data_IF_830089065999
#
_entry.id   IF_830089065999
#
_cell.length_a   1.000
_cell.length_b   1.000
_cell.length_c   1.000
_cell.angle_alpha   90.00
_cell.angle_beta   90.00
_cell.angle_gamma   90.00
#
_symmetry.space_group_name_H-M   'P 1'
#
loop_
_entity.id
_entity.type
_entity.pdbx_description
1 polymer ?
#
# COMPACT_ATOMS: atom_id res chain seq x y z
N UNK A 1 66.47 60.40 -22.21
CA UNK A 1 65.83 59.55 -21.01
C UNK A 1 64.45 59.21 -21.05
N UNK A 2 64.18 58.06 -21.96
CA UNK A 2 62.97 57.68 -22.27
C UNK A 2 62.84 56.11 -21.45
N UNK A 3 61.43 55.65 -21.20
CA UNK A 3 61.25 54.40 -20.24
C UNK A 3 61.31 53.50 -20.76
N UNK A 4 62.20 52.24 -20.31
CA UNK A 4 61.84 50.79 -20.62
C UNK A 4 60.44 50.41 -20.24
N UNK A 5 59.90 49.69 -21.13
CA UNK A 5 59.16 48.13 -20.89
C UNK A 5 59.69 46.98 -22.04
N UNK A 6 59.48 45.93 -21.75
CA UNK A 6 59.86 45.09 -22.97
C UNK A 6 58.83 44.48 -22.73
N UNK A 7 58.03 43.89 -24.02
CA UNK A 7 57.34 43.20 -24.14
C UNK A 7 57.43 41.61 -23.68
N UNK A 8 56.55 41.47 -22.39
CA UNK A 8 56.52 39.75 -22.43
C UNK A 8 55.49 38.78 -23.30
N UNK A 9 56.04 38.21 -24.39
CA UNK A 9 55.61 37.09 -25.39
C UNK A 9 55.45 35.92 -24.26
N UNK A 10 54.09 36.13 -24.01
CA UNK A 10 53.41 34.60 -23.33
C UNK A 10 52.97 33.81 -24.84
N UNK A 11 54.30 32.68 -24.37
CA UNK A 11 53.86 31.60 -25.61
C UNK A 11 52.67 30.55 -24.78
N UNK A 12 51.83 30.62 -25.65
CA UNK A 12 50.17 29.97 -25.31
C UNK A 12 51.11 27.88 -25.90
N UNK A 13 51.61 27.81 -25.45
CA UNK A 13 51.62 26.20 -25.32
C UNK A 13 49.97 25.66 -25.42
N UNK A 14 49.56 25.14 -26.21
CA UNK A 14 48.48 24.32 -26.66
C UNK A 14 49.50 23.30 -26.09
N UNK A 15 48.53 22.11 -25.07
CA UNK A 15 48.97 21.18 -24.50
C UNK A 15 47.62 20.11 -25.33
N UNK A 16 47.76 19.58 -26.32
CA UNK A 16 47.17 19.14 -27.08
C UNK A 16 46.52 17.71 -26.10
N UNK A 17 45.81 17.27 -24.79
CA UNK A 17 46.22 16.27 -24.12
C UNK A 17 44.92 16.54 -23.33
N UNK A 18 43.84 16.92 -23.49
CA UNK A 18 42.29 16.80 -23.02
C UNK A 18 41.90 15.44 -23.68
N UNK A 19 42.24 14.47 -23.18
CA UNK A 19 42.08 13.11 -23.89
C UNK A 19 40.26 13.55 -23.47
N UNK A 20 39.73 13.46 -24.69
CA UNK A 20 38.47 12.98 -24.76
C UNK A 20 38.18 11.79 -23.87
N UNK A 21 37.58 12.17 -22.43
CA UNK A 21 37.04 11.22 -21.77
C UNK A 21 35.78 10.13 -22.45
N UNK A 22 36.33 9.23 -23.47
CA UNK A 22 35.70 8.48 -24.14
C UNK A 22 34.73 8.16 -23.34
N UNK A 23 33.17 8.24 -23.05
CA UNK A 23 32.36 7.39 -22.20
C UNK A 23 32.04 6.00 -22.66
N UNK A 24 33.04 5.33 -21.38
CA UNK A 24 32.57 3.85 -21.44
C UNK A 24 30.83 3.43 -21.98
N UNK A 25 30.61 3.25 -23.21
CA UNK A 25 28.78 3.43 -23.31
C UNK A 25 28.46 1.59 -22.91
N UNK A 26 29.42 0.85 -22.51
CA UNK A 26 29.55 -0.77 -21.92
C UNK A 26 29.04 -0.64 -20.05
N UNK A 27 28.02 -1.44 -19.85
CA UNK A 27 27.69 -1.19 -18.64
C UNK A 27 28.21 -2.41 -18.10
N UNK A 28 28.86 -1.96 -16.64
CA UNK A 28 29.60 -2.84 -15.57
C UNK A 28 29.17 -3.29 -14.94
N UNK A 29 29.01 -4.74 -14.53
CA UNK A 29 28.58 -5.55 -13.72
C UNK A 29 28.94 -4.89 -12.20
N UNK A 30 28.32 -4.27 -11.39
CA UNK A 30 28.59 -4.14 -9.84
C UNK A 30 28.55 -5.21 -9.00
N UNK A 31 27.76 -6.40 -9.04
CA UNK A 31 27.46 -7.44 -7.86
C UNK A 31 28.24 -8.60 -8.04
N UNK A 32 29.20 -8.25 -9.06
CA UNK A 32 30.95 -8.94 -9.02
C UNK A 32 31.71 -8.85 -8.12
N UNK A 33 31.61 -7.81 -8.05
CA UNK A 33 32.91 -7.28 -6.97
C UNK A 33 32.35 -7.67 -5.78
N UNK A 34 30.70 -7.53 -5.36
CA UNK A 34 30.51 -7.74 -3.98
C UNK A 34 30.66 -8.93 -3.04
N UNK A 35 31.35 -8.43 -1.86
CA UNK A 35 31.13 -10.36 -1.11
C UNK A 35 30.13 -9.55 0.07
N UNK A 36 29.05 -10.43 0.41
CA UNK A 36 28.01 -9.62 1.89
C UNK A 36 28.41 -10.05 3.18
N UNK A 37 30.00 -10.86 3.11
CA UNK A 37 30.94 -10.84 4.29
C UNK A 37 31.50 -9.76 4.97
N UNK A 38 31.94 -8.46 3.34
CA UNK A 38 32.97 -7.98 3.73
C UNK A 38 32.05 -6.10 3.60
N UNK A 39 30.87 -6.52 2.53
CA UNK A 39 30.51 -5.29 2.80
C UNK A 39 28.50 -4.85 3.22
N UNK A 40 28.16 -6.17 3.56
CA UNK A 40 26.93 -5.70 3.98
C UNK A 40 27.41 -5.02 5.59
N UNK A 41 26.19 -3.84 5.91
CA UNK A 41 26.29 -3.24 6.72
C UNK A 41 25.50 -3.64 8.27
N UNK A 42 24.00 -4.00 7.50
CA UNK A 42 23.13 -4.17 8.35
C UNK A 42 22.21 -5.04 7.16
N UNK A 43 21.33 -5.85 8.20
CA UNK A 43 20.66 -6.88 7.45
C UNK A 43 21.06 -8.34 7.21
N UNK A 44 20.77 -9.53 7.30
CA UNK A 44 20.84 -10.56 6.35
C UNK A 44 21.09 -10.81 4.57
N UNK A 45 22.24 -10.75 5.01
CA UNK A 45 22.69 -10.79 2.93
C UNK A 45 23.26 -11.84 2.66
N UNK A 46 22.63 -12.56 1.38
CA UNK A 46 23.53 -13.28 0.48
C UNK A 46 23.80 -13.27 -1.08
N UNK A 47 24.80 -13.45 -1.46
CA UNK A 47 25.05 -13.73 -2.71
C UNK A 47 25.19 -15.29 -3.65
N UNK A 48 23.96 -15.15 -4.75
CA UNK A 48 23.83 -16.26 -5.93
C UNK A 48 24.32 -16.26 -6.79
N UNK A 49 25.74 -16.21 -7.52
CA UNK A 49 25.94 -15.92 -9.06
C UNK A 49 26.08 -14.20 -8.63
N UNK A 50 25.09 -13.49 -9.30
CA UNK A 50 25.17 -12.32 -9.60
C UNK A 50 23.96 -11.83 -8.80
N UNK A 51 23.60 -12.25 -8.35
CA UNK A 51 22.52 -11.69 -7.32
C UNK A 51 22.00 -11.74 -6.21
N UNK A 52 22.30 -10.81 -5.30
CA UNK A 52 22.24 -10.25 -4.17
C UNK A 52 20.39 -10.53 -3.50
N UNK A 53 20.45 -10.85 -2.47
CA UNK A 53 18.98 -10.73 -1.92
C UNK A 53 19.39 -10.64 -0.53
N UNK A 54 18.23 -9.98 0.18
CA UNK A 54 17.72 -9.88 1.80
C UNK A 54 16.56 -10.37 2.57
N UNK A 55 17.12 -10.47 3.60
CA UNK A 55 15.74 -10.72 4.37
C UNK A 55 14.82 -9.53 4.66
N UNK A 56 13.83 -8.96 5.40
CA UNK A 56 12.92 -8.08 5.65
C UNK A 56 12.88 -8.15 6.97
N UNK A 57 14.49 -7.21 7.18
CA UNK A 57 14.63 -6.14 8.30
C UNK A 57 14.69 -5.23 8.64
N UNK A 58 14.98 -4.52 9.57
CA UNK A 58 15.19 -3.19 9.73
C UNK A 58 16.53 -2.90 8.76
N UNK A 59 16.18 -1.52 8.28
CA UNK A 59 17.70 -0.88 7.14
C UNK A 59 18.11 -1.73 6.69
N UNK A 60 18.29 -2.91 6.33
CA UNK A 60 19.08 -3.78 5.15
C UNK A 60 19.94 -3.05 4.47
N UNK A 61 21.42 -2.84 4.39
CA UNK A 61 22.14 -2.41 3.95
C UNK A 61 23.60 -2.89 3.18
N UNK A 62 23.57 -2.41 1.84
CA UNK A 62 25.10 -3.55 1.50
C UNK A 62 25.41 -1.98 0.94
N UNK A 63 26.49 -1.65 0.73
CA UNK A 63 27.69 -0.78 0.46
C UNK A 63 28.32 -1.89 -0.62
N UNK A 64 28.62 -0.94 -2.36
CA UNK A 64 29.25 -1.16 -3.02
C UNK A 64 30.39 -1.12 -3.29
N UNK A 65 31.36 -1.97 -3.36
CA UNK A 65 32.66 -1.30 -3.47
C UNK A 65 33.13 -1.06 -5.19
N UNK A 66 34.43 0.27 -5.13
CA UNK A 66 34.35 0.30 -6.36
C UNK A 66 34.55 1.97 -6.55
N UNK A 67 35.23 2.37 -7.41
CA UNK A 67 35.23 3.58 -7.72
C UNK A 67 33.62 4.06 -8.40
N UNK A 68 33.12 5.62 -8.12
CA UNK A 68 32.35 6.11 -8.09
C UNK A 68 32.37 7.01 -9.77
N UNK A 69 32.47 7.03 -10.95
CA UNK A 69 32.54 8.22 -11.86
C UNK A 69 31.62 9.40 -11.46
N UNK A 70 32.17 10.56 -11.71
CA UNK A 70 31.36 11.81 -11.46
C UNK A 70 30.06 12.33 -12.29
N UNK A 71 29.62 11.53 -13.69
CA UNK A 71 28.46 11.66 -14.02
C UNK A 71 28.52 9.68 -14.00
N UNK A 72 27.04 9.36 -14.27
CA UNK A 72 27.38 8.29 -14.57
C UNK A 72 25.55 8.07 -14.94
N UNK A 73 25.45 6.40 -15.50
CA UNK A 73 23.97 6.10 -14.98
C UNK A 73 24.48 4.70 -14.18
N UNK A 74 23.23 4.63 -13.47
CA UNK A 74 23.28 3.76 -12.29
C UNK A 74 22.00 2.32 -12.62
N UNK A 75 21.72 1.20 -13.05
CA UNK A 75 20.96 0.31 -13.18
C UNK A 75 20.88 -0.67 -12.31
N UNK A 76 19.31 -0.93 -11.54
CA UNK A 76 19.22 -1.43 -10.71
C UNK A 76 18.13 -2.67 -10.93
N UNK A 77 17.91 -3.73 -11.38
CA UNK A 77 16.77 -4.67 -11.55
C UNK A 77 16.99 -5.63 -10.30
N UNK A 78 15.71 -5.39 -9.65
CA UNK A 78 14.90 -5.98 -8.42
C UNK A 78 13.71 -6.61 -8.42
N UNK A 79 13.54 -7.49 -7.64
CA UNK A 79 12.14 -7.84 -7.00
C UNK A 79 11.48 -7.32 -5.53
N UNK A 80 10.77 -6.99 -4.81
CA UNK A 80 10.57 -7.09 -3.61
C UNK A 80 9.86 -8.43 -3.36
N UNK A 81 10.63 -9.05 -2.72
CA UNK A 81 10.09 -10.77 -2.52
C UNK A 81 8.78 -10.56 -1.35
N UNK A 82 9.19 -10.04 -0.59
CA UNK A 82 8.08 -9.63 0.72
C UNK A 82 8.29 -8.10 1.23
N UNK A 83 7.50 -8.03 2.70
CA UNK A 83 7.26 -6.50 3.02
C UNK A 83 6.56 -5.93 2.17
N UNK A 84 6.39 -4.31 2.56
CA UNK A 84 5.58 -3.15 2.13
C UNK A 84 6.19 -1.63 2.22
N UNK A 85 8.02 -2.05 2.51
CA UNK A 85 8.32 -0.44 3.11
C UNK A 85 9.57 -0.63 2.07
N UNK A 86 10.70 0.74 1.94
CA UNK A 86 11.42 0.72 0.69
C UNK A 86 12.48 -0.20 0.59
N UNK A 87 12.60 0.02 -1.28
CA UNK A 87 13.89 -0.44 -1.76
C UNK A 87 14.20 0.68 -2.16
N UNK A 88 16.24 0.87 -1.18
CA UNK A 88 16.57 2.01 -1.29
C UNK A 88 18.15 1.64 -2.54
N UNK A 89 18.53 2.70 -3.06
CA UNK A 89 19.27 2.67 -4.13
C UNK A 89 20.08 3.85 -3.31
N UNK A 90 21.55 3.69 -3.19
CA UNK A 90 22.13 4.68 -2.66
C UNK A 90 23.30 5.36 -3.37
N UNK A 91 22.76 6.82 -3.93
CA UNK A 91 24.30 7.17 -5.00
C UNK A 91 24.60 8.46 -4.13
N UNK A 92 25.66 8.74 -4.93
CA UNK A 92 26.52 10.68 -5.21
C UNK A 92 25.93 11.33 -6.38
N UNK A 93 26.28 12.21 -5.70
CA UNK A 93 26.00 13.76 -6.73
C UNK A 93 27.03 14.91 -5.89
N UNK A 94 28.07 15.06 -6.95
CA UNK A 94 29.01 15.84 -6.70
C UNK A 94 29.87 15.69 -5.06
N UNK A 95 29.38 16.40 -4.25
CA UNK A 95 29.95 16.26 -2.65
C UNK A 95 28.86 15.64 -1.51
N UNK A 96 27.64 15.77 -2.59
CA UNK A 96 26.53 15.26 -1.40
C UNK A 96 26.41 13.69 -2.02
N UNK A 97 25.71 12.99 -1.11
CA UNK A 97 24.53 11.71 -1.14
C UNK A 97 23.78 11.52 -0.85
N UNK A 98 23.10 10.47 -1.35
CA UNK A 98 21.52 10.29 -1.42
C UNK A 98 20.87 8.75 -1.60
N UNK A 99 20.14 8.52 -0.36
CA UNK A 99 19.34 7.17 -1.20
C UNK A 99 18.22 7.88 -1.58
N UNK A 100 18.00 7.28 -3.03
CA UNK A 100 16.91 7.51 -3.43
C UNK A 100 15.50 5.75 -3.22
N UNK A 101 14.48 6.21 -2.65
CA UNK A 101 13.56 4.89 -2.57
C UNK A 101 12.61 5.22 -3.31
N UNK A 102 12.18 3.79 -3.49
CA UNK A 102 10.98 3.29 -3.94
C UNK A 102 10.08 2.72 -2.94
N UNK A 103 8.59 3.24 -2.76
CA UNK A 103 7.76 2.48 -1.87
C UNK A 103 8.05 2.83 -0.80
N UNK A 104 8.19 4.08 0.06
CA UNK A 104 9.16 4.43 0.72
C UNK A 104 7.62 4.32 1.98
N UNK A 105 8.35 3.73 3.51
CA UNK A 105 7.21 4.24 4.67
C UNK A 105 5.79 3.49 4.96
N UNK A 106 5.45 2.65 3.71
CA UNK A 106 4.24 2.34 3.47
C UNK A 106 3.42 3.41 3.32
N UNK A 107 3.66 4.49 2.91
CA UNK A 107 2.84 5.52 2.34
C UNK A 107 2.98 5.84 0.99
N UNK A 108 3.82 4.40 0.01
CA UNK A 108 3.77 4.63 -1.43
C UNK A 108 4.01 5.43 -1.84
N UNK A 109 5.35 6.39 -0.60
CA UNK A 109 6.26 7.37 -1.70
C UNK A 109 7.54 6.88 -2.23
N UNK A 110 7.88 7.31 -3.57
CA UNK A 110 9.26 7.63 -3.88
C UNK A 110 10.21 9.10 -4.25
N UNK A 111 11.18 8.95 -4.13
CA UNK A 111 11.58 9.98 -4.02
C UNK A 111 13.17 9.78 -3.29
N UNK A 112 14.15 11.40 -3.57
CA UNK A 112 15.17 11.11 -2.22
C UNK A 112 14.83 11.18 -1.61
N UNK A 113 15.40 10.51 -0.08
CA UNK A 113 15.20 10.77 1.43
C UNK A 113 15.33 12.11 1.75
N UNK A 114 16.45 12.42 1.54
CA UNK A 114 16.50 13.86 2.50
C UNK A 114 17.27 14.84 1.75
N UNK A 115 16.82 15.99 1.88
CA UNK A 115 17.15 16.91 1.01
C UNK A 115 16.93 18.33 2.00
N UNK A 116 17.88 19.04 1.81
CA UNK A 116 18.09 20.59 3.17
C UNK A 116 17.26 20.21 4.15
N UNK A 117 17.81 18.88 4.56
CA UNK A 117 17.11 18.54 6.65
C UNK A 117 15.97 18.38 6.15
N UNK A 118 15.09 18.02 5.09
CA UNK A 118 13.43 17.52 4.63
C UNK A 118 13.77 16.03 4.25
N UNK A 119 12.82 15.69 4.85
CA UNK A 119 12.49 13.78 4.53
C UNK A 119 11.23 14.23 3.58
N UNK A 120 11.89 13.05 2.49
CA UNK A 120 10.51 12.82 1.21
C UNK A 120 8.91 12.87 1.42
N UNK A 121 9.15 13.02 2.33
CA UNK A 121 7.14 13.54 2.92
C UNK A 121 6.88 14.52 2.82
N UNK A 122 8.18 15.75 3.06
CA UNK A 122 8.19 17.20 2.73
C UNK A 122 9.00 17.63 1.44
N UNK A 123 9.96 17.14 1.49
CA UNK A 123 10.82 17.81 -0.19
C UNK A 123 10.01 17.62 -1.25
N UNK A 124 11.12 18.67 -2.28
CA UNK A 124 10.07 18.57 -3.70
C UNK A 124 10.52 17.43 -4.90
N UNK A 125 11.09 16.34 -4.06
CA UNK A 125 11.41 15.09 -5.12
C UNK A 125 10.05 13.99 -4.84
N UNK A 126 9.18 14.16 -3.75
CA UNK A 126 8.24 13.44 -3.30
C UNK A 126 7.08 13.36 -4.13
N UNK A 127 7.12 11.88 -4.80
CA UNK A 127 6.31 10.98 -5.41
C UNK A 127 5.41 10.31 -5.01
N UNK A 128 4.08 10.36 -4.84
CA UNK A 128 3.19 9.77 -3.72
C UNK A 128 2.81 8.53 -5.21
N UNK A 129 1.89 7.82 -4.43
CA UNK A 129 1.21 6.58 -5.31
C UNK A 129 2.28 5.40 -6.05
N UNK A 130 3.73 5.35 -5.65
CA UNK A 130 4.55 4.53 -5.93
C UNK A 130 4.80 3.49 -5.29
N UNK A 131 4.15 2.58 -6.21
CA UNK A 131 3.88 0.99 -5.10
C UNK A 131 4.60 0.28 -5.85
N UNK A 132 5.35 -1.07 -5.01
CA UNK A 132 5.83 -1.83 -5.43
C UNK A 132 4.86 -3.42 -5.36
N UNK A 133 4.57 -3.99 -6.28
CA UNK A 133 4.09 -5.19 -6.53
C UNK A 133 5.19 -6.43 -5.85
N UNK A 134 4.75 -7.20 -4.85
CA UNK A 134 6.04 -8.12 -4.38
C UNK A 134 5.85 -9.38 -5.86
N UNK A 135 6.85 -10.06 -5.73
CA UNK A 135 7.48 -10.65 -6.86
C UNK A 135 7.32 -10.04 -8.70
N UNK A 136 7.15 -9.19 -7.93
CA UNK A 136 6.97 -8.20 -9.57
C UNK A 136 8.61 -7.72 -9.85
N UNK A 137 9.30 -8.04 -10.95
CA UNK A 137 10.55 -7.26 -10.98
C UNK A 137 10.38 -6.00 -11.88
N UNK A 138 11.22 -4.89 -11.03
CA UNK A 138 11.62 -3.53 -11.73
C UNK A 138 12.94 -3.30 -12.19
N UNK A 139 12.98 -2.44 -12.87
CA UNK A 139 14.16 -1.22 -13.53
C UNK A 139 13.63 -0.01 -12.81
N UNK A 140 15.17 0.07 -12.12
CA UNK A 140 14.96 1.26 -11.59
C UNK A 140 16.58 1.65 -12.38
N UNK A 141 16.95 3.17 -12.97
CA UNK A 141 17.89 4.02 -13.89
C UNK A 141 17.84 4.94 -13.06
N UNK A 142 19.08 5.68 -12.19
CA UNK A 142 19.56 6.68 -11.92
C UNK A 142 20.38 7.49 -13.07
N UNK A 143 19.76 8.43 -13.39
CA UNK A 143 20.86 9.58 -14.19
C UNK A 143 21.70 10.29 -13.78
N UNK A 144 22.70 10.58 -13.28
CA UNK A 144 23.54 11.41 -12.44
C UNK A 144 24.53 12.18 -13.29
N UNK A 145 24.41 13.31 -13.12
CA UNK A 145 24.80 14.58 -13.87
C UNK A 145 25.32 15.73 -12.85
N UNK A 146 26.15 16.53 -13.14
CA UNK A 146 26.47 17.91 -12.34
C UNK A 146 25.97 18.99 -11.87
N UNK A 147 24.69 18.93 -12.38
CA UNK A 147 23.74 19.80 -12.38
C UNK A 147 21.95 18.87 -11.97
N UNK A 148 22.40 18.09 -11.18
CA UNK A 148 21.09 17.04 -10.73
C UNK A 148 21.11 15.33 -11.35
N UNK A 149 20.15 15.03 -10.11
CA UNK A 149 19.49 13.39 -11.11
C UNK A 149 18.28 13.16 -11.07
N UNK A 150 18.29 12.07 -12.41
CA UNK A 150 16.76 11.77 -13.22
C UNK A 150 16.56 10.45 -12.51
N UNK A 151 15.75 10.05 -12.24
CA UNK A 151 15.27 8.62 -11.49
C UNK A 151 14.34 8.46 -12.87
N UNK A 152 14.50 6.81 -12.92
CA UNK A 152 13.43 6.53 -14.02
C UNK A 152 12.75 5.00 -13.52
N UNK A 153 11.46 4.96 -13.38
CA UNK A 153 11.25 3.20 -13.07
C UNK A 153 10.91 2.60 -14.28
N UNK A 154 11.06 1.37 -14.65
CA UNK A 154 10.41 0.72 -16.14
C UNK A 154 10.12 1.88 -17.13
N UNK A 155 11.15 2.69 -17.49
CA UNK A 155 11.97 3.54 -18.27
C UNK A 155 10.72 4.91 -18.20
N UNK A 156 10.01 4.65 -17.44
CA UNK A 156 9.00 6.61 -16.97
C UNK A 156 10.02 7.31 -15.77
N UNK A 157 9.95 8.39 -16.67
CA UNK A 157 10.88 9.39 -15.40
C UNK A 157 9.59 9.84 -14.13
N UNK A 158 10.23 9.42 -13.03
CA UNK A 158 9.53 9.57 -12.07
C UNK A 158 10.07 11.11 -10.87
N UNK A 159 11.20 11.41 -10.68
CA UNK A 159 11.84 12.51 -10.22
C UNK A 159 12.70 12.87 -11.13
N UNK A 160 12.89 14.05 -11.55
CA UNK A 160 13.83 15.18 -11.67
C UNK A 160 14.50 15.58 -10.50
N UNK A 161 15.49 15.54 -9.46
CA UNK A 161 16.25 16.51 -8.68
C UNK A 161 17.40 17.41 -9.82
N UNK A 162 17.16 18.78 -9.33
CA UNK A 162 18.08 19.81 -9.87
C UNK A 162 19.37 20.39 -9.02
N UNK A 163 20.07 20.76 -8.63
CA UNK A 163 21.46 20.91 -8.39
C UNK A 163 22.43 20.24 -8.35
N UNK A 164 23.77 20.82 -7.70
CA UNK A 164 24.84 20.35 -7.41
C UNK A 164 25.50 18.83 -6.74
N UNK A 165 24.09 18.40 -5.84
CA UNK A 165 24.38 17.50 -4.56
C UNK A 165 24.49 18.09 -3.35
N UNK A 166 25.11 19.30 -3.52
CA UNK A 166 25.27 19.73 -1.58
C UNK A 166 24.22 19.72 -0.71
N UNK A 167 22.73 19.72 -0.93
CA UNK A 167 21.67 19.68 -0.02
C UNK A 167 21.36 17.93 0.06
N UNK A 168 21.96 17.48 -0.50
CA UNK A 168 21.88 15.74 -0.60
C UNK A 168 22.24 15.15 0.70
N UNK A 169 21.33 14.14 1.31
CA UNK A 169 22.35 13.80 2.65
C UNK A 169 21.25 12.42 3.12
N UNK A 170 21.86 11.62 3.97
CA UNK A 170 21.20 10.43 4.23
C UNK A 170 20.70 10.33 5.95
N UNK A 171 19.29 9.87 5.97
CA UNK A 171 19.04 9.67 7.52
C UNK A 171 20.03 8.94 7.89
N UNK A 172 19.96 8.92 9.11
CA UNK A 172 20.70 8.45 10.31
C UNK A 172 21.01 6.98 10.42
N UNK A 173 19.76 6.25 10.32
CA UNK A 173 19.28 5.22 10.00
C UNK A 173 19.61 4.22 8.70
N UNK A 174 20.43 5.30 7.66
CA UNK A 174 20.60 4.81 6.29
C UNK A 174 22.30 4.73 6.41
N UNK A 175 23.11 5.10 6.80
CA UNK A 175 24.40 5.45 6.78
C UNK A 175 25.10 4.33 6.30
N UNK A 176 26.10 4.69 5.18
CA UNK A 176 27.48 4.02 4.71
C UNK A 176 28.39 4.46 5.17
N UNK A 177 29.45 3.53 5.50
CA UNK A 177 30.60 3.65 5.84
C UNK A 177 31.32 4.94 5.07
N UNK A 178 31.51 5.16 4.13
CA UNK A 178 31.89 6.04 3.15
C UNK A 178 31.50 6.72 2.54
N UNK A 179 31.78 8.51 2.36
CA UNK A 179 30.95 9.17 1.83
C UNK A 179 30.36 9.12 0.77
N UNK A 180 31.55 8.47 -0.19
CA UNK A 180 31.49 8.46 -1.83
C UNK A 180 31.38 6.99 -2.47
N UNK A 181 30.25 6.28 -1.33
CA UNK A 181 29.91 4.73 -1.70
C UNK A 181 28.50 4.49 -2.58
N UNK A 182 28.19 3.98 -3.62
CA UNK A 182 27.29 3.33 -4.06
C UNK A 182 26.50 1.85 -3.45
N UNK A 183 25.32 1.98 -3.28
CA UNK A 183 24.67 0.84 -2.16
C UNK A 183 23.58 0.44 -2.41
N UNK A 184 22.65 -0.58 -2.15
CA UNK A 184 21.67 -0.89 -2.38
C UNK A 184 20.94 -1.52 -0.82
N UNK A 185 19.85 -1.33 -0.64
CA UNK A 185 19.17 -1.34 0.80
C UNK A 185 17.58 -1.68 0.79
N UNK A 186 17.06 -2.12 1.34
CA UNK A 186 15.64 -2.55 1.67
C UNK A 186 15.08 -2.37 3.38
N UNK A 187 14.15 -1.75 3.29
CA UNK A 187 13.44 -1.30 4.97
C UNK A 187 12.46 -2.41 5.41
N UNK A 188 12.80 -3.38 6.14
CA UNK A 188 11.36 -4.13 6.84
C UNK A 188 10.77 -5.10 5.11
N UNK A 189 11.63 -5.27 4.29
CA UNK A 189 11.00 -5.79 2.78
C UNK A 189 12.17 -6.73 2.72
N UNK A 190 11.92 -7.97 2.25
CA UNK A 190 13.25 -9.08 1.50
C UNK A 190 12.83 -8.58 -0.01
N UNK A 191 13.92 -8.53 -0.67
CA UNK A 191 14.60 -8.05 -1.56
C UNK A 191 15.39 -9.27 -2.71
N UNK A 192 15.17 -9.43 -3.45
CA UNK A 192 16.33 -9.86 -4.57
C UNK A 192 16.83 -8.64 -5.93
N UNK A 193 17.72 -8.04 -5.42
CA UNK A 193 18.66 -7.47 -6.64
C UNK A 193 19.13 -8.29 -7.53
N UNK A 194 18.63 -8.18 -8.89
CA UNK A 194 19.18 -9.48 -10.21
C UNK A 194 20.39 -8.58 -10.71
N UNK A 195 20.73 -7.68 -10.53
CA UNK A 195 21.50 -6.77 -11.49
C UNK A 195 21.96 -5.43 -10.62
N UNK A 196 23.19 -5.21 -10.65
CA UNK A 196 23.36 -3.78 -10.05
C UNK A 196 24.50 -3.18 -10.77
N UNK A 197 24.16 -2.37 -12.22
CA UNK A 197 25.10 -2.04 -13.14
C UNK A 197 25.49 -0.45 -12.96
N UNK A 198 26.14 0.15 -14.08
CA UNK A 198 26.83 1.02 -13.79
C UNK A 198 27.51 1.49 -15.40
N UNK A 199 27.55 2.99 -15.78
CA UNK A 199 28.05 3.13 -17.01
C UNK A 199 28.75 4.47 -16.44
N UNK A 200 30.04 5.18 -16.87
CA UNK A 200 30.15 6.49 -17.37
C UNK A 200 29.46 7.01 -18.02
N UNK A 201 29.18 8.61 -17.76
CA UNK A 201 28.50 8.79 -18.74
C UNK A 201 29.20 10.68 -18.78
N UNK A 202 28.22 11.16 -19.77
CA UNK A 202 28.80 12.39 -20.14
C UNK A 202 27.58 13.41 -20.62
N UNK A 203 27.17 14.56 -20.44
CA UNK A 203 26.40 15.20 -20.96
C UNK A 203 25.40 15.59 -20.14
N UNK A 204 23.90 16.52 -20.68
CA UNK A 204 23.33 17.37 -20.34
C UNK A 204 21.75 16.28 -19.58
N UNK A 205 20.99 16.93 -18.89
CA UNK A 205 20.30 16.51 -18.19
C UNK A 205 18.63 15.84 -19.46
N UNK A 206 18.51 14.36 -19.14
CA UNK A 206 17.13 14.60 -20.21
C UNK A 206 16.41 15.40 -19.91
N UNK A 207 15.61 16.22 -20.41
CA UNK A 207 13.71 16.75 -20.57
C UNK A 207 13.38 15.77 -20.94
N UNK A 208 12.10 16.19 -19.91
CA UNK A 208 11.03 15.29 -19.52
C UNK A 208 10.19 15.77 -20.68
N UNK A 209 10.01 14.77 -21.64
CA UNK A 209 8.93 14.53 -22.61
C UNK A 209 7.58 13.72 -21.92
N UNK A 210 6.63 14.55 -22.57
CA UNK A 210 5.33 13.72 -22.33
C UNK A 210 5.11 12.35 -23.23
N UNK A 211 4.87 11.03 -22.84
CA UNK A 211 4.71 10.29 -24.27
C UNK A 211 3.22 10.57 -24.73
N UNK A 212 2.77 10.75 -25.11
CA UNK A 212 1.34 10.75 -25.68
C UNK A 212 1.07 9.16 -25.94
N UNK A 213 0.11 8.72 -25.14
CA UNK A 213 -0.88 7.83 -25.41
C UNK A 213 -1.76 7.52 -26.46
N UNK A 214 -0.94 6.84 -27.23
CA UNK A 214 -2.23 6.41 -29.05
C UNK A 214 -3.16 5.69 -28.24
N UNK A 215 -4.41 6.41 -28.23
CA UNK A 215 -5.54 5.90 -28.44
C UNK A 215 -5.85 5.14 -30.01
N UNK A 216 -5.18 4.02 -30.44
CA UNK A 216 -6.05 3.73 -31.46
C UNK A 216 -5.86 2.19 -31.56
N UNK A 217 -6.81 1.17 -31.52
CA UNK A 217 -6.81 0.27 -31.96
C UNK A 217 -8.17 -0.61 -31.56
N UNK A 218 -9.60 0.23 -31.10
CA UNK A 218 -10.67 -0.77 -31.51
C UNK A 218 -10.83 -1.28 -32.75
N UNK A 219 -10.81 -2.37 -33.44
CA UNK A 219 -11.34 -2.80 -34.55
C UNK A 219 -11.51 -4.32 -34.37
N UNK A 220 -13.22 -4.75 -34.16
CA UNK A 220 -14.36 -5.89 -34.13
C UNK A 220 -13.77 -6.57 -35.62
N UNK A 221 -13.33 -7.79 -35.58
CA UNK A 221 -13.47 -8.35 -36.98
C UNK A 221 -14.76 -9.28 -36.60
N UNK A 222 -15.51 -8.87 -38.38
CA UNK A 222 -16.80 -9.68 -38.81
C UNK A 222 -16.53 -10.92 -38.86
N UNK A 223 -17.53 -11.84 -38.89
CA UNK A 223 -17.25 -13.34 -39.75
C UNK A 223 -17.18 -13.84 -40.87
N UNK A 224 -16.07 -14.76 -41.00
CA UNK A 224 -15.87 -15.39 -42.48
C UNK A 224 -15.67 -17.19 -41.93
N UNK A 225 -17.20 -17.68 -42.34
CA UNK A 225 -17.20 -19.19 -41.97
C UNK A 225 -16.02 -19.99 -42.20
N UNK A 226 -15.57 -21.10 -41.62
CA UNK A 226 -15.26 -22.60 -42.06
C UNK A 226 -15.87 -23.39 -41.03
N UNK A 227 -16.14 -24.38 -41.23
CA UNK A 227 -16.35 -25.37 -40.08
C UNK A 227 -15.10 -26.15 -39.97
N UNK A 228 -15.45 -27.08 -38.86
CA UNK A 228 -14.75 -28.62 -38.28
C UNK A 228 -15.65 -28.86 -37.34
N UNK A 229 -16.59 -29.78 -36.83
CA UNK A 229 -17.31 -30.40 -35.18
C UNK A 229 -15.93 -31.23 -34.63
N UNK A 230 -16.27 -31.25 -33.54
CA UNK A 230 -16.12 -32.16 -32.23
C UNK A 230 -16.84 -31.61 -31.12
N UNK A 231 -17.89 -32.67 -30.55
CA UNK A 231 -18.98 -32.38 -29.96
C UNK A 231 -18.27 -31.86 -28.20
N UNK A 232 -19.13 -31.00 -27.47
CA UNK A 232 -18.92 -31.51 -25.96
C UNK A 232 -20.16 -31.44 -25.61
N UNK A 233 -20.22 -32.63 -24.38
CA UNK A 233 -21.66 -32.68 -23.65
C UNK A 233 -22.88 -31.81 -23.55
N UNK A 234 -24.14 -31.10 -23.77
CA UNK A 234 -25.26 -30.66 -23.35
C UNK A 234 -25.37 -29.79 -21.89
N UNK A 235 -25.14 -28.46 -22.35
CA UNK A 235 -25.67 -27.58 -21.89
C UNK A 235 -26.75 -27.50 -20.92
N UNK A 236 -27.97 -28.59 -21.24
CA UNK A 236 -29.46 -28.54 -20.48
C UNK A 236 -29.36 -29.17 -19.09
N UNK A 237 -28.37 -29.39 -18.58
CA UNK A 237 -28.42 -29.99 -17.21
C UNK A 237 -28.17 -28.93 -15.95
N UNK A 238 -26.99 -28.13 -16.45
CA UNK A 238 -26.92 -26.93 -15.40
C UNK A 238 -27.70 -25.86 -15.29
N UNK A 239 -28.95 -25.82 -16.44
CA UNK A 239 -30.10 -24.89 -16.12
C UNK A 239 -31.40 -25.45 -15.25
N UNK A 240 -31.42 -26.46 -14.49
CA UNK A 240 -32.40 -26.94 -13.64
C UNK A 240 -32.01 -27.22 -12.31
N UNK A 241 -30.54 -26.72 -12.02
CA UNK A 241 -30.48 -26.89 -10.13
C UNK A 241 -31.28 -25.56 -9.04
N UNK A 242 -32.19 -25.73 -8.83
CA UNK A 242 -32.47 -24.76 -8.01
C UNK A 242 -32.80 -23.24 -7.82
N UNK A 243 -34.38 -23.14 -7.82
CA UNK A 243 -35.04 -21.96 -7.50
C UNK A 243 -34.85 -21.75 -5.60
N UNK A 244 -33.83 -22.53 -5.30
CA UNK A 244 -33.42 -22.30 -3.74
C UNK A 244 -33.21 -20.69 -3.50
N UNK A 245 -33.89 -20.19 -2.18
CA UNK A 245 -33.72 -18.66 -2.47
C UNK A 245 -31.85 -19.09 -1.65
N UNK A 246 -31.19 -17.89 -2.08
CA UNK A 246 -29.67 -18.08 -1.23
C UNK A 246 -30.01 -17.73 0.10
N UNK A 247 -29.04 -18.02 1.21
CA UNK A 247 -29.06 -17.44 2.07
C UNK A 247 -28.86 -16.06 2.46
N UNK A 248 -28.79 -15.70 3.94
CA UNK A 248 -29.12 -14.29 4.52
C UNK A 248 -28.02 -13.54 5.36
N UNK A 249 -27.66 -12.48 5.40
CA UNK A 249 -26.99 -11.74 5.83
C UNK A 249 -27.31 -10.38 6.11
N UNK A 250 -26.49 -10.74 7.82
CA UNK A 250 -27.27 -8.97 8.67
C UNK A 250 -26.49 -7.88 8.49
N UNK A 251 -26.74 -6.70 7.99
CA UNK A 251 -25.98 -5.84 8.11
C UNK A 251 -26.13 -4.99 9.54
N UNK A 252 -25.31 -4.46 10.61
CA UNK A 252 -25.62 -3.89 11.73
C UNK A 252 -25.08 -2.49 11.65
N UNK A 253 -25.61 -1.37 11.46
CA UNK A 253 -25.67 0.00 11.07
C UNK A 253 -25.48 0.51 12.59
N UNK A 254 -25.05 1.88 12.21
CA UNK A 254 -25.02 3.03 13.46
C UNK A 254 -25.88 3.75 13.46
N UNK A 255 -26.58 3.99 14.51
CA UNK A 255 -28.28 4.90 14.47
C UNK A 255 -27.75 6.26 13.62
N UNK A 256 -26.79 6.35 13.93
CA UNK A 256 -26.10 8.05 13.37
C UNK A 256 -24.41 7.84 12.84
N UNK A 257 -24.48 8.33 11.94
CA UNK A 257 -22.76 9.12 11.46
C UNK A 257 -21.91 7.33 11.19
N UNK A 258 -22.80 6.50 10.43
CA UNK A 258 -22.49 5.14 9.21
C UNK A 258 -22.27 5.72 8.22
N UNK A 259 -21.12 4.79 7.33
CA UNK A 259 -20.56 5.55 6.02
C UNK A 259 -21.76 4.73 5.15
N UNK A 260 -22.09 5.83 4.45
CA UNK A 260 -23.19 5.09 3.36
C UNK A 260 -23.07 4.00 2.13
N UNK A 261 -21.69 4.50 1.65
CA UNK A 261 -20.98 3.47 0.97
C UNK A 261 -20.62 2.23 1.12
N UNK A 262 -20.20 2.05 2.41
CA UNK A 262 -19.79 0.89 3.10
C UNK A 262 -20.82 0.34 3.81
N UNK A 263 -21.94 0.72 3.69
CA UNK A 263 -23.16 -0.27 3.89
C UNK A 263 -23.74 -0.81 2.62
N UNK A 264 -23.65 0.44 1.42
CA UNK A 264 -24.74 0.37 0.48
C UNK A 264 -24.47 -0.58 -0.78
N UNK A 265 -22.46 -0.44 -0.88
CA UNK A 265 -22.26 -1.05 -1.77
C UNK A 265 -21.89 -2.72 -1.81
N UNK A 266 -21.47 -3.39 -0.42
CA UNK A 266 -21.40 -4.68 -0.33
C UNK A 266 -22.68 -5.36 -0.07
N UNK A 267 -23.99 -4.30 0.31
CA UNK A 267 -25.24 -5.23 0.18
C UNK A 267 -25.76 -5.05 -1.36
N UNK A 268 -25.24 -3.97 -1.99
CA UNK A 268 -25.96 -4.11 -3.80
C UNK A 268 -24.94 -5.68 -4.37
N UNK A 269 -23.67 -5.92 -3.88
CA UNK A 269 -23.31 -6.89 -4.15
C UNK A 269 -23.56 -8.54 -4.08
N UNK A 270 -24.38 -8.61 -2.69
CA UNK A 270 -25.05 -9.75 -1.92
C UNK A 270 -26.31 -9.97 -2.49
N UNK A 271 -27.00 -8.94 -2.63
CA UNK A 271 -28.29 -8.85 -3.50
C UNK A 271 -27.91 -9.36 -4.83
N UNK A 272 -27.01 -8.56 -5.32
CA UNK A 272 -26.80 -9.13 -6.82
C UNK A 272 -26.47 -10.45 -7.03
N UNK A 273 -25.82 -11.35 -5.57
CA UNK A 273 -25.51 -12.44 -5.90
C UNK A 273 -26.55 -13.76 -5.47
N UNK A 274 -27.83 -12.74 -5.32
CA UNK A 274 -28.68 -13.39 -4.85
C UNK A 274 -29.21 -14.14 -3.30
N UNK A 275 -28.54 -12.91 -2.30
CA UNK A 275 -28.77 -13.28 -1.09
C UNK A 275 -29.76 -12.26 -0.85
N UNK A 276 -30.29 -12.80 0.97
CA UNK A 276 -31.60 -11.96 1.53
C UNK A 276 -30.11 -10.86 2.46
N UNK A 277 -30.74 -9.44 2.27
CA UNK A 277 -29.96 -8.43 3.39
C UNK A 277 -31.03 -7.86 4.33
N UNK A 278 -30.82 -8.65 5.75
CA UNK A 278 -32.08 -7.26 6.75
C UNK A 278 -30.78 -6.34 7.32
N UNK A 279 -30.98 -5.20 7.64
CA UNK A 279 -30.26 -4.25 8.28
C UNK A 279 -30.80 -4.50 9.66
N UNK A 280 -29.97 -4.72 10.85
CA UNK A 280 -30.30 -4.00 12.56
C UNK A 280 -29.58 -2.56 12.56
N UNK A 281 -30.44 -1.92 13.84
CA UNK A 281 -29.70 -0.64 14.77
C UNK A 281 -30.09 -0.79 15.56
N UNK A 282 -29.43 0.00 16.51
CA UNK A 282 -30.16 -0.07 17.84
C UNK A 282 -31.43 -0.51 18.02
N UNK A 283 -32.25 0.31 17.59
CA UNK A 283 -33.59 0.23 17.29
C UNK A 283 -33.94 0.04 15.81
N UNK A 284 -35.42 0.48 15.20
CA UNK A 284 -35.56 0.63 14.39
C UNK A 284 -35.99 2.04 13.64
N UNK A 285 -35.72 3.19 14.22
CA UNK A 285 -35.75 4.49 14.12
C UNK A 285 -34.75 4.70 13.02
N UNK A 286 -34.90 5.33 12.01
CA UNK A 286 -34.28 5.81 11.11
C UNK A 286 -32.89 6.15 11.37
N UNK A 287 -31.31 5.69 10.45
CA UNK A 287 -30.16 5.91 10.86
C UNK A 287 -30.32 7.05 9.55
N UNK A 288 -28.96 7.76 9.74
CA UNK A 288 -28.96 8.62 9.30
C UNK A 288 -26.60 8.72 8.86
N UNK A 289 -26.59 8.68 8.03
CA UNK A 289 -25.59 8.33 7.18
C UNK A 289 -24.34 9.60 7.83
N UNK A 290 -23.06 9.49 7.82
CA UNK A 290 -22.28 10.97 7.59
C UNK A 290 -22.50 11.15 6.50
N UNK A 291 -22.09 13.05 6.69
CA UNK A 291 -22.32 13.45 5.10
C UNK A 291 -21.27 13.41 4.01
N UNK A 292 -21.09 13.78 2.86
CA UNK A 292 -20.34 12.92 1.66
C UNK A 292 -19.71 11.70 1.70
N UNK A 293 -20.52 10.75 2.76
CA UNK A 293 -20.24 9.29 2.63
C UNK A 293 -20.55 8.63 1.31
N UNK A 294 -21.22 9.20 0.17
CA UNK A 294 -21.85 8.90 -0.87
C UNK A 294 -23.53 8.55 -1.38
N UNK A 295 -23.95 9.23 -0.15
CA UNK A 295 -25.02 9.05 -0.31
C UNK A 295 -25.65 10.06 -1.18
N UNK A 296 -27.30 9.62 -2.00
CA UNK A 296 -27.44 10.45 -2.94
C UNK A 296 -28.33 11.41 -2.61
N UNK A 297 -29.23 12.33 -3.54
CA UNK A 297 -30.00 13.33 -3.11
C UNK A 297 -30.86 13.36 -2.01
N UNK A 298 -31.41 11.95 -1.77
CA UNK A 298 -32.16 11.61 -0.64
C UNK A 298 -31.75 11.69 0.81
N UNK A 299 -30.51 11.88 1.27
CA UNK A 299 -29.88 12.15 2.36
C UNK A 299 -29.49 10.43 2.77
N UNK A 300 -29.70 9.38 2.11
CA UNK A 300 -29.28 8.34 2.27
C UNK A 300 -29.68 7.22 3.53
N UNK A 301 -30.94 7.75 4.31
CA UNK A 301 -31.45 7.75 5.33
C UNK A 301 -32.14 6.32 5.19
N UNK A 302 -31.75 5.13 6.24
CA UNK A 302 -31.90 3.55 6.47
C UNK A 302 -32.82 3.44 7.49
N UNK A 303 -33.82 2.78 7.43
CA UNK A 303 -35.13 2.32 8.37
C UNK A 303 -34.42 0.98 8.58
N UNK A 304 -34.09 0.56 9.61
CA UNK A 304 -33.71 -0.76 10.30
C UNK A 304 -34.88 -1.83 9.66
N UNK A 305 -34.94 -3.33 9.34
CA UNK A 305 -35.38 -4.04 9.69
C UNK A 305 -36.22 -4.57 10.75
N UNK A 306 -34.94 -4.96 11.81
CA UNK A 306 -35.01 -5.32 13.20
C UNK A 306 -34.29 -4.37 14.46
N UNK A 307 -34.67 -4.13 15.34
CA UNK A 307 -33.95 -4.28 16.32
C UNK A 307 -32.87 -4.85 16.75
N UNK A 308 -31.46 -4.18 17.00
CA UNK A 308 -30.54 -4.94 17.32
C UNK A 308 -30.63 -6.14 18.71
N UNK A 309 -31.35 -6.16 19.58
CA UNK A 309 -31.72 -6.79 20.51
C UNK A 309 -33.01 -7.94 20.29
N UNK A 310 -33.29 -7.66 19.28
CA UNK A 310 -34.72 -8.62 18.20
C UNK A 310 -34.32 -9.51 17.23
N UNK A 311 -32.69 -9.27 16.96
CA UNK A 311 -31.88 -10.27 15.83
C UNK A 311 -31.82 -11.60 16.44
N UNK A 312 -32.73 -12.86 15.30
CA UNK A 312 -32.37 -14.44 15.56
C UNK A 312 -31.66 -14.53 14.55
N UNK A 313 -30.02 -14.79 15.11
CA UNK A 313 -28.99 -15.10 14.67
C UNK A 313 -28.94 -16.09 13.94
N UNK A 314 -30.08 -17.29 13.92
CA UNK A 314 -30.09 -18.46 13.59
C UNK A 314 -30.70 -18.49 11.84
N UNK A 315 -31.29 -17.16 11.46
CA UNK A 315 -31.63 -16.45 10.36
C UNK A 315 -30.78 -16.29 9.33
N UNK A 316 -28.82 -16.40 9.47
CA UNK A 316 -28.47 -15.55 8.85
C UNK A 316 -27.31 -16.59 8.84
N UNK A 317 -26.16 -16.19 7.68
CA UNK A 317 -25.33 -16.88 7.22
C UNK A 317 -24.26 -15.95 7.56
N UNK A 318 -24.17 -14.79 7.74
CA UNK A 318 -23.30 -13.86 8.00
C UNK A 318 -23.56 -12.80 8.50
N UNK A 319 -22.73 -12.15 9.26
CA UNK A 319 -22.86 -10.90 9.98
C UNK A 319 -21.60 -9.24 9.46
N UNK A 320 -22.77 -8.08 8.97
CA UNK A 320 -21.44 -7.02 8.77
C UNK A 320 -21.19 -6.04 9.04
N UNK A 321 -20.09 -5.26 9.71
CA UNK A 321 -20.30 -4.08 10.39
C UNK A 321 -20.00 -3.13 9.50
N UNK A 322 -20.61 -2.28 8.76
CA UNK A 322 -19.98 -0.88 8.08
C UNK A 322 -19.24 0.14 8.69
N UNK A 323 -18.56 0.90 8.34
CA UNK A 323 -17.62 1.54 9.41
C UNK A 323 -18.70 2.92 9.38
N UNK A 324 -17.67 3.95 9.28
CA UNK A 324 -18.47 5.58 9.58
C UNK A 324 -18.32 5.68 11.17
N UNK A 325 -17.44 6.85 11.79
CA UNK A 325 -17.41 6.69 12.96
C UNK A 325 -18.57 6.52 14.43
N UNK A 326 -19.85 6.34 13.67
CA UNK A 326 -21.65 6.17 14.15
C UNK A 326 -20.92 4.97 15.12
N UNK A 327 -20.30 3.88 13.72
CA UNK A 327 -20.30 2.49 14.80
C UNK A 327 -19.66 2.15 15.92
N UNK A 328 -18.79 3.04 16.29
CA UNK A 328 -17.66 2.96 17.75
C UNK A 328 -18.89 2.65 18.76
N UNK A 329 -20.20 2.95 18.82
CA UNK A 329 -21.27 2.93 19.89
C UNK A 329 -21.05 1.54 20.17
N UNK A 330 -20.86 0.34 18.90
CA UNK A 330 -20.95 -0.99 19.41
C UNK A 330 -19.76 -1.73 20.09
N UNK A 331 -18.61 -0.91 20.17
CA UNK A 331 -17.31 -1.31 20.67
C UNK A 331 -17.35 -1.80 22.62
N UNK A 332 -17.38 -3.00 22.48
CA UNK A 332 -17.82 -3.60 23.75
C UNK A 332 -16.81 -3.07 25.17
N UNK A 333 -15.34 -3.59 24.73
CA UNK A 333 -14.55 -3.45 25.93
C UNK A 333 -13.66 -2.21 25.77
N UNK A 334 -14.18 -1.40 24.90
CA UNK A 334 -13.08 0.01 24.95
C UNK A 334 -13.61 0.60 25.94
N UNK A 335 -12.67 1.06 26.35
CA UNK A 335 -12.38 1.83 27.83
C UNK A 335 -12.40 2.93 27.64
N UNK A 336 -12.01 3.67 26.77
CA UNK A 336 -11.73 4.77 26.10
C UNK A 336 -13.43 5.49 25.99
N UNK A 337 -13.47 6.86 25.58
CA UNK A 337 -14.62 7.80 25.34
C UNK A 337 -14.34 8.28 23.91
N UNK A 338 -15.46 8.80 23.27
CA UNK A 338 -15.58 9.50 22.39
C UNK A 338 -15.89 11.13 22.77
N UNK A 339 -15.36 12.23 22.00
CA UNK A 339 -15.74 13.22 22.23
C UNK A 339 -17.94 13.66 21.77
N UNK A 340 -17.97 12.61 20.84
CA UNK A 340 -19.12 12.67 20.32
C UNK A 340 -19.90 11.45 20.91
N UNK A 341 -21.16 12.13 21.59
CA UNK A 341 -21.87 11.82 22.28
C UNK A 341 -22.44 10.18 21.75
N UNK A 342 -22.72 10.44 20.85
CA UNK A 342 -23.46 9.26 20.03
C UNK A 342 -22.59 7.89 20.08
N UNK A 343 -21.50 8.29 19.95
CA UNK A 343 -20.79 7.46 19.34
C UNK A 343 -20.45 6.40 20.91
N UNK A 344 -20.42 6.77 22.20
CA UNK A 344 -19.99 6.31 23.60
C UNK A 344 -21.73 5.28 23.81
N UNK A 345 -22.02 4.65 22.98
CA UNK A 345 -23.06 3.35 23.15
C UNK A 345 -23.34 3.20 24.72
N UNK A 346 -24.36 2.39 25.25
CA UNK A 346 -24.60 2.37 26.44
C UNK A 346 -24.23 0.96 27.05
N UNK A 347 -24.13 0.77 27.58
CA UNK A 347 -23.52 -1.15 27.97
C UNK A 347 -25.07 -1.89 27.31
N UNK A 348 -26.27 -1.58 27.11
CA UNK A 348 -27.03 -2.43 26.12
C UNK A 348 -26.51 -2.48 24.68
N UNK A 349 -26.49 -1.30 24.25
CA UNK A 349 -25.91 -1.19 22.84
C UNK A 349 -24.55 -1.89 22.54
N UNK A 350 -23.35 -1.81 23.39
CA UNK A 350 -22.08 -3.09 23.81
C UNK A 350 -22.01 -4.24 23.64
N UNK A 351 -23.29 -4.65 24.88
CA UNK A 351 -23.77 -5.78 24.67
C UNK A 351 -23.98 -6.87 24.33
N UNK A 352 -25.55 -6.35 23.34
CA UNK A 352 -26.06 -6.69 22.39
C UNK A 352 -25.58 -7.07 20.93
N UNK A 353 -24.23 -6.08 20.60
CA UNK A 353 -23.16 -6.30 19.78
C UNK A 353 -22.30 -7.49 20.14
N UNK A 354 -21.99 -7.38 20.94
CA UNK A 354 -21.03 -8.53 21.60
C UNK A 354 -21.40 -9.70 21.25
N UNK A 355 -22.96 -9.79 22.25
CA UNK A 355 -23.77 -11.25 22.13
C UNK A 355 -23.85 -11.61 20.69
N UNK A 356 -24.26 -10.97 19.68
CA UNK A 356 -24.00 -11.52 18.12
C UNK A 356 -23.65 -11.99 17.27
N UNK A 357 -22.21 -10.77 17.74
CA UNK A 357 -20.79 -11.76 17.25
C UNK A 357 -20.60 -12.97 17.91
N UNK A 358 -20.29 -13.22 19.65
CA UNK A 358 -20.46 -14.64 19.85
C UNK A 358 -21.47 -15.56 19.33
N UNK A 359 -22.40 -15.32 18.97
CA UNK A 359 -23.43 -16.08 17.93
C UNK A 359 -22.97 -16.30 17.18
N UNK A 360 -22.18 -15.66 16.10
CA UNK A 360 -22.25 -16.15 15.33
C UNK A 360 -21.26 -17.06 15.08
N UNK A 361 -20.09 -16.63 15.69
CA UNK A 361 -18.72 -17.57 15.63
C UNK A 361 -18.73 -18.66 16.21
N UNK A 362 -19.96 -18.98 17.64
CA UNK A 362 -20.44 -20.06 18.05
C UNK A 362 -21.32 -20.75 17.17
N UNK A 363 -22.10 -20.73 16.01
CA UNK A 363 -22.47 -21.10 14.62
C UNK A 363 -21.60 -21.56 13.76
N UNK A 364 -20.01 -20.90 13.88
CA UNK A 364 -19.56 -21.07 12.78
C UNK A 364 -19.78 -20.53 11.52
N UNK A 365 -19.92 -18.76 11.86
CA UNK A 365 -20.74 -18.01 10.41
C UNK A 365 -19.87 -16.87 10.36
N UNK A 366 -20.32 -16.23 8.99
CA UNK A 366 -18.95 -15.23 8.65
C UNK A 366 -19.10 -14.26 9.65
N UNK A 367 -18.17 -13.24 9.86
CA UNK A 367 -18.12 -12.07 10.78
C UNK A 367 -17.59 -10.84 9.87
N UNK A 368 -17.70 -10.16 9.58
CA UNK A 368 -17.45 -9.05 8.22
C UNK A 368 -17.53 -7.55 9.38
N UNK A 369 -16.17 -6.68 8.99
CA UNK A 369 -15.43 -5.41 9.56
C UNK A 369 -15.34 -4.37 8.60
N UNK A 370 -16.02 -3.52 7.91
CA UNK A 370 -15.16 -2.41 7.33
C UNK A 370 -14.97 -1.15 7.62
N UNK A 371 -13.93 -0.83 7.27
CA UNK A 371 -13.32 0.66 7.79
C UNK A 371 -13.16 0.79 9.35
N UNK A 372 -14.07 1.67 9.95
CA UNK A 372 -14.34 1.60 11.68
C UNK A 372 -15.39 0.24 12.33
N UNK A 373 -15.41 -0.61 10.94
CA UNK A 373 -16.34 -1.26 11.72
C UNK A 373 -15.07 -2.60 12.37
N UNK A 374 -14.51 -2.55 11.40
CA UNK A 374 -13.25 -3.37 12.05
C UNK A 374 -12.78 -3.40 13.49
N UNK A 375 -13.34 -1.90 14.46
CA UNK A 375 -12.98 -1.76 16.01
C UNK A 375 -14.02 -2.51 16.62
N UNK A 376 -15.12 -2.67 15.59
CA UNK A 376 -16.27 -3.31 16.80
C UNK A 376 -15.75 -4.76 16.68
N UNK A 377 -15.38 -5.89 16.32
CA UNK A 377 -14.72 -6.85 16.00
C UNK A 377 -13.48 -6.82 16.85
N UNK A 378 -11.97 -5.73 16.93
CA UNK A 378 -11.35 -5.30 17.52
C UNK A 378 -12.00 -5.57 19.46
N UNK A 379 -12.65 -4.71 19.68
CA UNK A 379 -13.35 -4.74 20.72
C UNK A 379 -14.23 -5.73 21.67
N UNK A 380 -14.63 -6.50 20.32
CA UNK A 380 -15.72 -7.64 20.76
C UNK A 380 -14.48 -8.55 21.51
N UNK A 381 -15.26 -9.46 22.52
CA UNK A 381 -14.69 -9.95 23.74
C UNK A 381 -15.96 -11.42 22.90
N UNK A 382 -14.64 -12.94 22.34
CA UNK A 382 -14.88 -14.44 22.54
C UNK A 382 -14.40 -14.92 23.13
N UNK A 383 -15.42 -15.60 24.06
CA UNK A 383 -14.17 -16.67 25.16
C UNK A 383 -13.59 -15.58 25.80
N UNK A 384 -13.37 -14.36 26.24
CA UNK A 384 -12.56 -13.23 26.86
C UNK A 384 -11.88 -12.86 26.21
N UNK A 385 -11.15 -12.90 24.89
CA UNK A 385 -10.49 -12.49 23.91
C UNK A 385 -11.10 -12.04 22.99
N UNK A 386 -10.55 -10.57 22.51
CA UNK A 386 -10.48 -10.09 21.06
C UNK A 386 -10.88 -11.05 19.87
N UNK A 387 -11.57 -11.11 19.51
CA UNK A 387 -12.14 -11.63 17.87
C UNK A 387 -11.18 -11.42 17.20
N UNK A 388 -10.48 -10.54 16.72
CA UNK A 388 -9.18 -10.34 15.95
C UNK A 388 -7.80 -10.57 16.91
N UNK A 389 -7.88 -11.07 17.82
CA UNK A 389 -6.29 -11.26 18.84
C UNK A 389 -5.65 -12.70 17.80
N UNK A 390 -4.47 -12.17 17.17
CA UNK A 390 -3.71 -13.65 16.34
C UNK A 390 -4.49 -13.96 14.56
N UNK A 391 -5.01 -12.89 14.76
CA UNK A 391 -5.94 -13.08 13.41
C UNK A 391 -5.44 -11.97 12.30
N UNK A 392 -5.16 -12.24 10.99
CA UNK A 392 -4.60 -11.17 10.31
C UNK A 392 -5.92 -10.37 9.58
N UNK A 393 -5.99 -9.16 9.66
CA UNK A 393 -6.86 -8.23 9.58
C UNK A 393 -6.37 -7.46 8.34
N UNK A 394 -7.07 -6.42 7.69
CA UNK A 394 -7.02 -4.95 7.19
C UNK A 394 -7.90 -4.36 8.40
N UNK A 395 -7.63 -2.91 8.60
CA UNK A 395 -8.11 -1.54 8.59
C UNK A 395 -7.12 -0.43 8.21
N UNK A 396 -7.93 0.92 8.15
CA UNK A 396 -7.35 1.85 7.33
C UNK A 396 -6.87 3.01 8.23
N UNK A 397 -5.69 3.33 7.16
CA UNK A 397 -4.50 4.45 8.56
C UNK A 397 -5.10 6.16 8.94
N UNK A 398 -6.03 6.02 8.06
CA UNK A 398 -7.22 7.26 8.80
C UNK A 398 -7.74 6.78 10.34
N UNK A 399 -7.85 8.25 10.55
CA UNK A 399 -8.30 8.69 12.08
C UNK A 399 -9.69 7.84 12.48
N UNK A 400 -9.67 7.34 13.73
CA UNK A 400 -10.68 6.91 14.91
C UNK A 400 -11.11 8.58 15.14
N UNK A 401 -12.52 8.20 15.86
CA UNK A 401 -13.39 9.62 16.03
C UNK A 401 -12.82 10.02 17.10
N UNK A 402 -12.36 11.40 17.15
CA UNK A 402 -11.53 12.20 18.26
C UNK A 402 -12.51 11.99 19.86
N UNK A 403 -11.30 11.38 21.08
CA UNK A 403 -11.93 10.86 22.13
C UNK A 403 -10.92 10.98 22.79
N UNK A 404 -10.89 10.04 23.97
CA UNK A 404 -9.73 9.76 25.24
C UNK A 404 -9.34 8.70 24.90
N UNK A 405 -7.99 7.93 24.68
CA UNK A 405 -7.72 6.39 24.30
C UNK A 405 -6.51 6.25 25.53
N UNK A 406 -6.99 5.15 26.43
CA UNK A 406 -5.73 5.37 27.35
C UNK A 406 -5.22 6.32 28.18
N UNK A 407 -6.57 6.69 28.70
CA UNK A 407 -6.47 8.22 29.28
C UNK A 407 -5.90 9.57 29.07
N UNK A 408 -5.58 9.59 27.77
CA UNK A 408 -4.87 10.86 26.84
C UNK A 408 -6.30 11.25 25.87
N UNK A 409 -6.60 12.16 25.78
CA UNK A 409 -6.98 13.08 24.24
C UNK A 409 -6.49 12.76 22.92
N UNK A 410 -6.84 12.50 22.16
CA UNK A 410 -6.23 11.74 21.16
C UNK A 410 -7.34 11.10 19.72
N UNK A 411 -6.52 11.16 18.59
CA UNK A 411 -7.80 10.79 17.13
C UNK A 411 -6.08 9.51 16.84
N UNK A 412 -5.63 8.31 17.21
CA UNK A 412 -4.90 7.90 16.55
C UNK A 412 -5.58 6.91 15.62
N UNK A 413 -5.15 6.49 14.54
CA UNK A 413 -5.44 5.34 13.27
C UNK A 413 -6.52 4.77 13.74
N UNK A 414 -7.75 4.44 12.95
CA UNK A 414 -8.54 2.75 13.39
C UNK A 414 -7.91 1.99 13.58
N UNK A 415 -6.45 1.63 13.11
CA UNK A 415 -5.39 0.63 13.26
C UNK A 415 -5.21 0.45 14.54
N UNK A 416 -4.89 1.59 15.71
CA UNK A 416 -4.88 1.13 16.87
C UNK A 416 -5.25 0.63 17.44
N UNK A 417 -6.79 0.36 17.34
CA UNK A 417 -8.10 -0.63 17.70
C UNK A 417 -7.96 -2.04 17.86
N UNK A 418 -7.14 -2.07 16.81
CA UNK A 418 -6.82 -3.84 16.18
C UNK A 418 -5.34 -4.29 16.68
N UNK A 419 -4.50 -3.24 16.95
CA UNK A 419 -2.75 -3.35 17.65
C UNK A 419 -3.44 -3.46 19.07
N UNK A 420 -3.88 -2.55 19.88
CA UNK A 420 -4.09 -2.93 21.23
C UNK A 420 -4.75 -4.45 21.79
N UNK A 421 -5.65 -4.53 20.77
CA UNK A 421 -6.23 -5.75 20.74
C UNK A 421 -5.55 -6.95 19.79
N UNK A 422 -4.47 -6.92 19.94
CA UNK A 422 -3.17 -7.90 19.28
C UNK A 422 -3.85 -8.52 18.00
N UNK A 423 -4.63 -8.14 16.99
CA UNK A 423 -4.50 -7.95 15.82
C UNK A 423 -3.15 -8.02 15.09
N UNK A 424 -2.92 -9.07 14.17
CA UNK A 424 -2.04 -8.78 13.09
C UNK A 424 -2.65 -8.22 11.56
N UNK A 425 -2.02 -6.74 11.90
CA UNK A 425 -2.37 -6.04 10.59
C UNK A 425 -1.96 -6.27 9.40
N UNK A 426 -1.70 -6.74 8.32
CA UNK A 426 -1.51 -6.19 7.00
C UNK A 426 -1.27 -4.86 6.99
N UNK A 427 0.00 -4.30 6.22
CA UNK A 427 0.58 -3.24 5.44
C UNK A 427 -1.07 -2.78 4.59
N UNK A 428 -1.00 -1.27 4.99
CA UNK A 428 -2.36 -1.24 4.59
C UNK A 428 -2.39 -0.96 2.65
N UNK A 429 -3.24 -0.85 2.03
CA UNK A 429 -3.32 -0.68 0.58
C UNK A 429 -2.26 -2.42 -0.51
N UNK A 430 -2.27 -3.05 0.38
CA UNK A 430 -1.58 -4.15 0.17
C UNK A 430 -1.88 -5.55 -0.21
N UNK A 431 -3.67 -5.81 -0.26
CA UNK A 431 -4.16 -6.75 -0.77
C UNK A 431 -4.55 -6.97 -2.39
N UNK A 432 -4.47 -7.69 -2.95
CA UNK A 432 -4.86 -7.58 -4.14
C UNK A 432 -3.94 -6.58 -5.46
N UNK A 433 -4.42 -5.88 -5.45
CA UNK A 433 -3.73 -4.59 -6.89
C UNK A 433 -3.57 -3.74 -5.82
N UNK A 434 -2.23 -3.37 -5.63
CA UNK A 434 -1.76 -2.18 -4.37
C UNK A 434 -1.56 -0.76 -5.22
N UNK A 435 -2.19 -1.03 -6.30
CA UNK A 435 -2.30 0.83 -6.26
C UNK A 435 -4.28 1.09 -6.43
N UNK A 436 -4.51 0.71 -5.62
CA UNK A 436 -5.89 0.59 -5.54
C UNK A 436 -6.68 0.12 -4.25
N UNK A 437 -7.26 0.68 -3.30
CA UNK A 437 -7.82 0.15 -2.02
C UNK A 437 -8.80 -1.12 -2.31
N UNK A 438 -9.61 -0.45 -3.43
CA UNK A 438 -10.39 -1.27 -4.24
C UNK A 438 -10.76 -2.70 -3.60
N UNK A 439 -9.51 -3.85 -3.75
CA UNK A 439 -9.40 -5.16 -3.24
C UNK A 439 -8.74 -4.97 -2.00
N UNK A 440 -8.97 -4.23 -1.14
CA UNK A 440 -8.23 -4.53 0.42
C UNK A 440 -9.00 -5.54 1.38
N UNK A 441 -9.15 -6.72 1.13
CA UNK A 441 -9.87 -7.50 1.83
C UNK A 441 -9.43 -8.49 2.50
N UNK A 442 -9.25 -8.67 3.53
CA UNK A 442 -8.60 -9.96 4.43
C UNK A 442 -9.67 -10.68 4.93
N UNK A 443 -9.27 -11.93 4.77
CA UNK A 443 -9.95 -13.21 4.65
C UNK A 443 -9.23 -14.07 5.81
N UNK A 444 -9.28 -13.95 7.01
CA UNK A 444 -8.69 -15.32 8.32
C UNK A 444 -9.98 -16.23 8.45
N UNK A 445 -9.86 -17.42 8.69
CA UNK A 445 -11.17 -18.06 8.55
C UNK A 445 -12.45 -17.51 8.72
N UNK A 446 -13.27 -17.38 8.63
CA UNK A 446 -14.37 -16.87 8.97
C UNK A 446 -14.82 -15.11 9.47
N UNK A 447 -13.62 -14.55 9.88
CA UNK A 447 -13.44 -13.45 9.92
C UNK A 447 -12.77 -12.90 8.67
N UNK A 448 -14.12 -11.38 7.98
CA UNK A 448 -13.25 -10.36 7.18
C UNK A 448 -13.13 -9.44 7.60
N UNK A 449 -12.25 -8.51 7.41
CA UNK A 449 -11.63 -7.50 7.33
C UNK A 449 -11.62 -6.46 6.17
N UNK A 450 -12.40 -5.46 5.90
CA UNK A 450 -12.01 -4.61 4.50
C UNK A 450 -11.55 -3.18 4.99
N UNK A 451 -10.60 -2.89 4.37
CA UNK A 451 -10.12 -1.26 4.63
C UNK A 451 -10.48 -0.30 4.99
N UNK A 452 -11.35 0.65 3.75
CA UNK A 452 -11.67 1.28 3.61
C UNK A 452 -13.38 1.40 2.75
N UNK A 453 -13.72 2.20 2.76
CA UNK A 453 -14.70 2.61 1.58
C UNK A 453 -14.68 2.02 0.23
N UNK A 454 -13.51 2.31 -0.51
CA UNK A 454 -12.56 1.60 -1.69
C UNK A 454 -12.89 0.43 -1.43
N UNK A 455 -12.60 -0.46 -0.54
CA UNK A 455 -12.66 -1.95 -0.63
C UNK A 455 -14.30 -2.92 -0.14
N UNK A 456 -15.08 -1.35 0.06
CA UNK A 456 -16.22 -2.09 0.51
C UNK A 456 -17.46 -2.81 -0.15
N UNK A 457 -17.38 -2.64 -1.48
CA UNK A 457 -17.86 -3.24 -2.91
C UNK A 457 -17.40 -4.90 -2.82
N UNK A 458 -15.63 -4.87 -2.85
CA UNK A 458 -15.12 -6.24 -2.67
C UNK A 458 -15.47 -6.83 -1.22
N UNK A 459 -15.52 -6.48 -0.80
CA UNK A 459 -15.68 -6.76 0.77
C UNK A 459 -17.34 -7.90 0.29
N UNK A 460 -18.19 -7.15 -0.10
CA UNK A 460 -19.24 -7.58 -0.34
C UNK A 460 -19.53 -9.00 -1.38
N UNK A 461 -18.68 -8.82 -2.14
CA UNK A 461 -17.84 -9.82 -3.56
C UNK A 461 -17.77 -10.91 -2.67
N UNK A 462 -16.58 -11.15 -2.14
CA UNK A 462 -15.90 -11.75 -1.36
C UNK A 462 -16.68 -12.50 -0.30
N UNK A 463 -17.42 -12.08 0.44
CA UNK A 463 -18.62 -12.65 1.24
C UNK A 463 -19.47 -13.26 0.39
N UNK A 464 -19.96 -12.71 -0.39
CA UNK A 464 -21.02 -13.32 -1.81
C UNK A 464 -20.39 -15.15 -1.99
N UNK A 465 -19.46 -14.66 -2.14
CA UNK A 465 -18.57 -15.49 -3.09
C UNK A 465 -18.31 -17.21 -2.03
N UNK A 466 -17.69 -16.43 -1.08
CA UNK A 466 -17.57 -17.58 0.31
C UNK A 466 -18.83 -18.26 1.03
N UNK A 467 -19.55 -17.39 0.65
CA UNK A 467 -21.35 -18.13 1.21
C UNK A 467 -21.90 -18.79 0.16
N UNK A 468 -21.36 -18.51 -1.61
CA UNK A 468 -22.00 -19.18 -2.52
C UNK A 468 -20.96 -21.19 -2.45
N UNK A 469 -20.19 -20.83 -2.02
CA UNK A 469 -18.99 -22.31 -1.73
C UNK A 469 -18.36 -22.53 -0.63
N UNK A 470 -19.60 -22.48 0.66
CA UNK A 470 -19.05 -23.17 1.82
C UNK A 470 -17.82 -24.13 1.50
N UNK A 471 -16.81 -24.34 2.22
CA UNK A 471 -15.83 -25.28 2.64
C UNK A 471 -16.20 -26.79 2.99
#
# INVERSE_FOLDING_TARGET
MQRNWPLLFLFLLFDPALGSAQSSSQWRNLVSAVSPSDHAIAGAWSKTDDTLRTAAEASSRLAIPGDVPREYDLRVSFTRESGQHSVAVFLTCGSGRASFEVDAWAQHLAGFQAIAGQDCRSNPTRVENQHLQNGRRYELELRVRRQGVAAFIDGVNVVTYQGDGSDLSLLPLWQLPSQFQLGVGAYQSAVTFHRIELREASGAMPSASPVAMDRSASATPKAGQESRSVAMPNASQAARRSTAQRGRVLFVIADRHFFYREYAEPREELERAGFKVDVAAWNRASCYPHENSGQGSDGGEVRPDVALTDVDPERYDAIVFPGGWGVSMYQYAFEGRYNHPEYNGDVGKKQAANHLINSFVKSDKYVCGICNGVSVLAWSRVNGKSLLAGKQCTAPTRSAPPGVYNGRPGSPSIRWHVEQNRGRLVPAGSIGNPQSRADDVVVDDKIITAEDDQSAREAGRQLAELLSHPE
#
